data_IF_096177440190
#
_entry.id   IF_096177440190
#
_cell.length_a   1.000
_cell.length_b   1.000
_cell.length_c   1.000
_cell.angle_alpha   90.00
_cell.angle_beta   90.00
_cell.angle_gamma   90.00
#
_symmetry.space_group_name_H-M   'P 1'
#
loop_
_entity.id
_entity.type
_entity.pdbx_description
1 polymer ?
#
# COMPACT_ATOMS: atom_id res chain seq x y z
N UNK A 1 -22.20 1.43 -55.79
CA UNK A 1 -21.23 2.34 -55.06
C UNK A 1 -21.46 2.70 -54.05
N UNK A 2 -21.81 2.15 -52.75
CA UNK A 2 -22.60 1.90 -52.16
C UNK A 2 -22.26 2.87 -50.55
N UNK A 3 -22.98 3.64 -50.01
CA UNK A 3 -23.17 4.15 -48.65
C UNK A 3 -22.71 3.55 -47.39
N UNK A 4 -22.20 2.21 -47.69
CA UNK A 4 -22.11 1.36 -46.58
C UNK A 4 -20.32 1.06 -46.34
N UNK A 5 -19.79 1.41 -47.41
CA UNK A 5 -17.85 1.29 -48.09
C UNK A 5 -17.41 2.65 -47.06
N UNK A 6 -18.33 3.65 -47.12
CA UNK A 6 -17.78 4.69 -46.38
C UNK A 6 -18.01 5.11 -44.59
N UNK A 7 -18.85 4.25 -44.18
CA UNK A 7 -19.54 3.93 -42.53
C UNK A 7 -18.14 3.12 -42.36
N UNK A 8 -17.97 1.62 -42.96
CA UNK A 8 -17.02 0.73 -42.63
C UNK A 8 -16.00 1.23 -42.23
N UNK A 9 -15.13 2.04 -43.36
CA UNK A 9 -13.54 2.52 -43.15
C UNK A 9 -13.10 3.91 -42.07
N UNK A 10 -14.19 4.13 -41.27
CA UNK A 10 -14.01 5.01 -40.06
C UNK A 10 -13.83 4.04 -38.69
N UNK A 11 -14.07 3.00 -38.81
CA UNK A 11 -13.63 1.90 -37.48
C UNK A 11 -12.88 1.18 -37.55
N UNK A 12 -11.07 1.77 -37.07
CA UNK A 12 -10.10 1.23 -37.36
C UNK A 12 -9.71 -0.37 -36.26
N UNK A 13 -9.35 -1.43 -36.60
CA UNK A 13 -8.17 -1.98 -35.87
C UNK A 13 -9.24 -3.47 -35.39
N UNK A 14 -10.11 -3.26 -34.12
CA UNK A 14 -10.44 -4.33 -33.04
C UNK A 14 -12.07 -4.53 -33.00
N UNK A 15 -12.64 -3.40 -33.79
CA UNK A 15 -14.13 -3.38 -33.80
C UNK A 15 -14.51 -4.28 -35.35
N UNK A 16 -13.54 -3.98 -36.26
CA UNK A 16 -13.83 -4.03 -37.23
C UNK A 16 -13.73 -5.91 -37.15
N UNK A 17 -12.98 -6.55 -36.65
CA UNK A 17 -13.13 -8.20 -36.57
C UNK A 17 -13.83 -8.51 -35.69
N UNK A 18 -14.55 -8.06 -34.67
CA UNK A 18 -15.43 -8.36 -33.58
C UNK A 18 -16.86 -8.34 -34.87
N UNK A 19 -17.00 -7.19 -35.11
CA UNK A 19 -17.91 -7.22 -36.56
C UNK A 19 -17.97 -7.94 -37.51
N UNK A 20 -16.86 -8.33 -38.28
CA UNK A 20 -16.76 -9.78 -39.12
C UNK A 20 -17.26 -10.74 -38.43
N UNK A 21 -16.76 -11.09 -37.40
CA UNK A 21 -16.98 -12.29 -37.14
C UNK A 21 -18.59 -12.67 -36.62
N UNK A 22 -18.87 -11.72 -35.81
CA UNK A 22 -20.43 -11.87 -35.77
C UNK A 22 -21.04 -11.52 -36.59
N UNK A 23 -21.20 -11.18 -38.25
CA UNK A 23 -21.34 -11.13 -38.97
C UNK A 23 -21.57 -12.34 -39.73
N UNK A 24 -20.36 -12.91 -40.12
CA UNK A 24 -20.00 -14.77 -40.70
C UNK A 24 -20.79 -15.44 -39.94
N UNK A 25 -21.23 -15.62 -38.19
CA UNK A 25 -21.67 -15.99 -37.48
C UNK A 25 -23.34 -16.03 -37.93
N UNK A 26 -23.90 -14.74 -37.79
CA UNK A 26 -24.90 -14.77 -37.94
C UNK A 26 -25.64 -15.10 -39.52
N UNK A 27 -24.85 -14.91 -40.46
CA UNK A 27 -24.94 -15.24 -41.85
C UNK A 27 -25.41 -16.77 -42.11
N UNK A 28 -24.47 -17.66 -40.93
CA UNK A 28 -24.70 -18.95 -40.96
C UNK A 28 -25.67 -19.38 -40.08
N UNK A 29 -25.53 -18.87 -39.82
CA UNK A 29 -27.42 -19.63 -38.48
C UNK A 29 -28.91 -18.79 -39.15
N UNK A 30 -28.82 -17.74 -40.05
CA UNK A 30 -29.76 -16.91 -41.07
C UNK A 30 -29.54 -16.83 -42.02
N UNK A 31 -30.22 -18.01 -42.92
CA UNK A 31 -29.58 -17.93 -44.16
C UNK A 31 -30.91 -16.92 -45.41
N UNK A 32 -30.37 -15.99 -45.82
CA UNK A 32 -31.54 -15.24 -46.66
C UNK A 32 -32.18 -13.53 -46.34
N UNK A 33 -31.99 -12.62 -45.15
CA UNK A 33 -32.17 -11.31 -46.00
C UNK A 33 -33.01 -10.54 -45.64
N UNK A 34 -32.94 -9.37 -45.77
CA UNK A 34 -33.83 -8.72 -45.22
C UNK A 34 -33.88 -8.33 -43.84
N UNK A 35 -34.63 -8.90 -42.79
CA UNK A 35 -34.19 -9.41 -41.43
C UNK A 35 -33.08 -9.28 -40.53
N UNK A 36 -31.66 -9.56 -41.41
CA UNK A 36 -30.82 -9.17 -40.88
C UNK A 36 -30.04 -7.85 -40.76
N UNK A 37 -30.48 -6.96 -41.37
CA UNK A 37 -30.22 -5.40 -41.56
C UNK A 37 -30.74 -4.57 -40.28
N UNK A 38 -31.85 -5.06 -40.94
CA UNK A 38 -33.03 -4.31 -39.26
C UNK A 38 -32.03 -4.82 -37.48
N UNK A 39 -32.18 -6.19 -37.74
CA UNK A 39 -31.31 -6.41 -36.17
C UNK A 39 -29.91 -6.27 -36.11
N UNK A 40 -29.16 -5.94 -37.27
CA UNK A 40 -27.71 -5.04 -37.16
C UNK A 40 -27.65 -3.83 -36.90
N UNK A 41 -29.27 -2.68 -37.57
CA UNK A 41 -29.04 -1.51 -36.62
C UNK A 41 -29.85 -1.34 -35.03
N UNK A 42 -30.53 -2.31 -34.87
CA UNK A 42 -30.86 -2.61 -33.37
C UNK A 42 -29.89 -3.27 -32.70
N UNK A 43 -29.02 -3.65 -33.31
CA UNK A 43 -27.59 -5.02 -32.86
C UNK A 43 -26.24 -3.43 -32.50
N UNK A 44 -26.35 -2.38 -33.46
CA UNK A 44 -25.60 -1.46 -33.12
C UNK A 44 -25.30 -0.51 -32.06
N UNK A 45 -26.60 -0.17 -31.69
CA UNK A 45 -27.25 0.47 -30.64
C UNK A 45 -27.42 0.26 -29.56
N UNK A 46 -27.10 -1.15 -29.15
CA UNK A 46 -26.70 -2.31 -27.98
C UNK A 46 -25.10 -2.34 -27.81
N UNK A 47 -24.22 -2.14 -28.89
CA UNK A 47 -23.26 -2.11 -28.92
C UNK A 47 -22.87 -0.96 -27.99
N UNK A 48 -23.27 0.11 -28.31
CA UNK A 48 -22.46 1.85 -28.07
C UNK A 48 -22.75 2.06 -26.51
N UNK A 49 -23.61 0.98 -26.11
CA UNK A 49 -23.86 1.16 -24.29
C UNK A 49 -23.27 -0.33 -23.86
N UNK A 50 -22.41 -0.95 -24.43
CA UNK A 50 -21.69 -2.10 -23.91
C UNK A 50 -20.76 -1.84 -22.94
N UNK A 51 -20.66 -1.89 -21.27
CA UNK A 51 -19.62 -1.34 -20.61
C UNK A 51 -18.10 -2.61 -21.59
N UNK A 52 -17.52 -1.78 -21.69
CA UNK A 52 -15.70 -2.15 -22.01
C UNK A 52 -15.21 -3.74 -21.20
N UNK A 53 -14.69 -3.99 -22.68
CA UNK A 53 -14.52 -5.66 -22.51
C UNK A 53 -14.27 -6.15 -21.10
N UNK A 54 -14.65 -6.76 -20.33
CA UNK A 54 -13.83 -7.84 -18.73
C UNK A 54 -12.61 -7.58 -18.62
N UNK A 55 -11.68 -7.76 -19.80
CA UNK A 55 -10.10 -7.86 -19.42
C UNK A 55 -9.81 -6.46 -18.74
N UNK A 56 -9.68 -5.26 -19.30
CA UNK A 56 -9.03 -4.10 -18.49
C UNK A 56 -9.99 -3.88 -16.96
N UNK A 57 -11.01 -3.87 -16.83
CA UNK A 57 -11.53 -4.15 -15.94
C UNK A 57 -10.96 -5.30 -14.38
N UNK A 58 -11.27 -6.61 -15.36
CA UNK A 58 -10.08 -7.82 -14.28
C UNK A 58 -8.74 -7.23 -14.06
N UNK A 59 -8.29 -6.97 -15.11
CA UNK A 59 -7.15 -6.29 -14.68
C UNK A 59 -6.54 -5.62 -13.99
N UNK A 60 -7.42 -4.42 -13.64
CA UNK A 60 -7.48 -3.15 -12.88
C UNK A 60 -7.80 -3.59 -11.37
N UNK A 61 -9.10 -4.95 -11.23
CA UNK A 61 -9.69 -5.49 -9.83
C UNK A 61 -8.20 -6.43 -9.21
N UNK A 62 -7.45 -6.76 -10.59
CA UNK A 62 -6.32 -7.76 -9.86
C UNK A 62 -5.38 -7.08 -9.57
N UNK A 63 -4.59 -5.85 -10.32
CA UNK A 63 -3.57 -4.89 -10.04
C UNK A 63 -3.90 -4.22 -8.34
N UNK A 64 -5.11 -3.51 -8.11
CA UNK A 64 -5.97 -3.25 -7.09
C UNK A 64 -5.44 -3.96 -6.04
N UNK A 65 -6.46 -5.67 -6.42
CA UNK A 65 -6.30 -6.68 -4.88
C UNK A 65 -4.55 -6.99 -4.97
N UNK A 66 -4.19 -7.09 -5.85
CA UNK A 66 -2.24 -6.98 -5.93
C UNK A 66 -1.69 -5.88 -4.83
N UNK A 67 -1.95 -4.63 -4.91
CA UNK A 67 -1.79 -3.46 -4.30
C UNK A 67 -2.32 -3.81 -2.96
N UNK A 68 -3.23 -4.16 -2.87
CA UNK A 68 -3.98 -4.19 -1.55
C UNK A 68 -3.77 -5.11 -0.74
N UNK A 69 -2.94 -7.01 -1.14
CA UNK A 69 -2.12 -7.36 -0.94
C UNK A 69 -0.66 -7.20 -0.17
N UNK A 70 -0.08 -6.59 -1.18
CA UNK A 70 1.07 -6.10 -1.10
C UNK A 70 1.14 -4.75 -0.19
N UNK A 71 -0.07 -3.84 0.12
CA UNK A 71 0.09 -2.73 1.73
C UNK A 71 -0.34 -3.54 2.33
N UNK A 72 -0.95 -4.76 2.68
CA UNK A 72 -1.42 -5.91 3.92
C UNK A 72 0.05 -6.09 4.34
N UNK A 73 0.81 -6.61 3.33
CA UNK A 73 1.94 -7.53 3.49
C UNK A 73 3.38 -6.45 4.23
N UNK A 74 3.03 -5.39 3.81
CA UNK A 74 3.59 -4.41 4.50
C UNK A 74 3.70 -3.69 5.72
N UNK A 75 2.44 -3.66 5.71
CA UNK A 75 1.74 -3.30 7.51
C UNK A 75 2.10 -4.84 8.28
N UNK A 76 2.19 -5.56 8.18
CA UNK A 76 2.23 -6.71 8.59
C UNK A 76 3.81 -6.81 8.69
N UNK A 77 4.38 -6.77 8.15
CA UNK A 77 6.29 -6.27 8.29
C UNK A 77 6.52 -5.02 9.44
N UNK A 78 5.45 -4.01 9.19
CA UNK A 78 5.74 -2.90 10.04
C UNK A 78 5.42 -3.17 11.83
N UNK A 79 4.45 -4.01 11.67
CA UNK A 79 3.94 -4.09 12.89
C UNK A 79 5.14 -5.30 13.35
N UNK A 80 4.98 -6.09 12.92
CA UNK A 80 6.12 -7.52 13.56
C UNK A 80 7.62 -6.81 13.64
N UNK A 81 7.91 -5.47 12.75
CA UNK A 81 9.75 -5.05 13.25
C UNK A 81 9.24 -3.85 14.79
N UNK A 82 7.78 -3.34 14.41
CA UNK A 82 7.09 -2.93 15.76
C UNK A 82 7.20 -3.78 17.07
N UNK A 83 7.22 -5.25 16.83
CA UNK A 83 6.87 -6.25 18.13
C UNK A 83 8.19 -6.34 18.56
N UNK A 84 8.96 -6.29 17.25
CA UNK A 84 10.39 -6.93 17.84
C UNK A 84 11.17 -5.77 18.64
N UNK A 85 11.15 -4.66 18.36
CA UNK A 85 11.26 -3.37 18.96
C UNK A 85 11.04 -3.57 20.43
N UNK A 86 10.04 -3.37 20.50
CA UNK A 86 9.37 -3.51 22.02
C UNK A 86 9.59 -4.39 22.85
N UNK A 87 10.08 -6.04 22.51
CA UNK A 87 10.48 -7.02 22.87
C UNK A 87 11.76 -7.01 23.31
N UNK A 88 12.57 -6.22 22.09
CA UNK A 88 13.99 -5.93 22.77
C UNK A 88 14.04 -5.08 23.76
N UNK A 89 13.10 -4.04 23.72
CA UNK A 89 12.90 -2.85 24.66
C UNK A 89 13.32 -3.53 26.14
N UNK A 90 11.82 -4.62 26.11
CA UNK A 90 11.57 -5.06 27.79
C UNK A 90 12.86 -6.23 27.99
N UNK A 91 13.41 -7.02 26.96
CA UNK A 91 14.85 -7.67 27.22
C UNK A 91 15.96 -6.57 27.80
N UNK A 92 16.30 -5.94 27.43
CA UNK A 92 17.04 -4.40 27.40
C UNK A 92 16.77 -3.84 29.33
N UNK A 93 15.56 -4.11 30.04
CA UNK A 93 14.96 -3.41 30.75
C UNK A 93 15.40 -4.91 31.98
N UNK A 94 15.15 -5.82 31.42
CA UNK A 94 15.64 -7.40 32.16
C UNK A 94 17.13 -7.44 32.29
N UNK A 95 17.63 -6.99 30.94
CA UNK A 95 19.59 -6.75 31.76
C UNK A 95 19.76 -6.06 32.33
N UNK A 96 19.01 -4.51 32.31
CA UNK A 96 19.64 -3.25 33.33
C UNK A 96 18.89 -3.68 34.83
N UNK A 97 17.83 -4.41 35.16
CA UNK A 97 17.79 -5.07 36.53
C UNK A 97 18.46 -6.44 36.64
N UNK A 98 19.07 -6.73 36.04
CA UNK A 98 20.58 -7.81 36.44
C UNK A 98 21.56 -7.67 36.41
N UNK A 99 21.92 -6.07 35.98
CA UNK A 99 23.19 -5.32 35.93
C UNK A 99 24.11 -5.67 34.64
N UNK A 100 23.35 -6.20 34.09
CA UNK A 100 24.30 -6.52 32.72
C UNK A 100 23.87 -4.95 31.68
N UNK A 101 24.92 -4.33 31.86
CA UNK A 101 24.60 -2.64 31.21
C UNK A 101 25.28 -2.68 30.19
N UNK A 102 26.05 -3.67 29.95
CA UNK A 102 26.54 -3.70 28.11
C UNK A 102 25.36 -4.21 27.09
N UNK A 103 24.67 -5.50 27.85
CA UNK A 103 24.04 -5.99 27.38
C UNK A 103 22.78 -5.77 26.87
N UNK A 104 22.01 -4.79 27.83
CA UNK A 104 21.26 -3.70 28.09
C UNK A 104 21.07 -2.69 26.72
N UNK A 105 22.60 -1.95 26.65
CA UNK A 105 22.85 -0.69 25.79
C UNK A 105 22.69 -1.67 23.89
N UNK A 106 22.81 -3.01 23.79
CA UNK A 106 22.94 -3.58 22.58
C UNK A 106 21.61 -4.16 22.12
N UNK A 107 21.06 -4.43 23.04
CA UNK A 107 19.57 -4.03 22.91
C UNK A 107 18.39 -3.26 22.96
N UNK A 108 19.31 -2.29 23.49
CA UNK A 108 18.91 -0.54 23.18
C UNK A 108 18.99 -0.25 21.50
N UNK A 109 19.91 -0.35 21.13
CA UNK A 109 20.55 0.11 20.13
C UNK A 109 19.85 -0.23 18.81
N UNK A 110 19.68 -1.89 19.19
CA UNK A 110 18.88 -2.59 17.96
C UNK A 110 17.63 -2.08 17.74
N UNK A 111 16.92 -2.09 19.12
CA UNK A 111 15.63 -1.20 19.40
C UNK A 111 15.48 -0.30 18.81
N UNK A 112 15.90 0.91 18.98
CA UNK A 112 16.22 2.38 18.34
C UNK A 112 16.31 2.18 16.83
N UNK A 113 17.24 1.05 16.16
CA UNK A 113 17.10 1.12 15.10
C UNK A 113 15.82 0.61 14.22
N UNK A 114 15.10 -0.20 14.70
CA UNK A 114 14.38 -0.84 14.28
C UNK A 114 13.24 0.81 14.40
N UNK A 115 13.10 0.80 15.24
CA UNK A 115 11.74 1.90 15.75
C UNK A 115 11.99 3.34 14.15
N UNK A 116 13.38 3.11 14.22
CA UNK A 116 14.20 4.04 13.37
C UNK A 116 13.66 3.89 11.68
N UNK A 117 13.77 2.63 11.42
CA UNK A 117 12.96 1.82 10.12
C UNK A 117 11.53 2.15 9.95
N UNK A 118 11.10 1.85 11.10
CA UNK A 118 9.77 2.15 10.48
C UNK A 118 8.75 3.03 11.24
N UNK A 119 9.46 4.44 11.55
CA UNK A 119 9.35 5.76 11.80
C UNK A 119 8.67 5.86 13.43
N UNK A 120 8.64 4.90 13.65
CA UNK A 120 8.42 5.05 15.22
C UNK A 120 8.61 6.04 16.58
N UNK A 121 8.26 6.95 16.00
CA UNK A 121 9.09 8.05 17.19
C UNK A 121 8.59 8.00 18.49
N UNK A 122 7.62 7.07 18.94
CA UNK A 122 7.08 6.87 20.27
C UNK A 122 7.88 5.98 20.48
N UNK A 123 8.67 4.61 20.14
CA UNK A 123 9.49 3.56 20.18
C UNK A 123 11.04 4.08 20.48
N UNK A 124 11.46 5.58 19.46
CA UNK A 124 12.84 5.99 19.39
C UNK A 124 12.94 6.49 20.93
N UNK A 125 11.80 7.48 21.12
CA UNK A 125 11.74 8.16 22.48
C UNK A 125 11.98 7.37 23.52
N UNK A 126 10.94 6.35 23.34
CA UNK A 126 11.41 5.46 25.08
C UNK A 126 12.90 4.56 24.91
N UNK A 127 13.43 3.90 23.87
CA UNK A 127 14.43 3.44 23.71
C UNK A 127 15.55 4.66 23.85
N UNK A 128 15.56 5.82 23.32
CA UNK A 128 16.71 6.79 24.08
C UNK A 128 16.76 7.14 25.72
N UNK A 129 15.21 7.07 26.00
CA UNK A 129 15.40 7.43 27.32
C UNK A 129 16.16 6.47 28.25
N UNK A 130 15.82 5.02 27.99
CA UNK A 130 16.48 3.68 28.88
C UNK A 130 17.46 3.89 28.72
N UNK A 131 18.27 4.14 27.53
CA UNK A 131 19.52 4.31 27.32
C UNK A 131 20.50 5.24 28.12
N UNK A 132 19.87 6.50 28.09
CA UNK A 132 19.84 7.25 29.29
C UNK A 132 20.36 7.03 30.97
N UNK A 133 19.03 6.20 31.39
CA UNK A 133 19.01 5.84 32.52
C UNK A 133 20.09 4.63 32.89
N UNK A 134 20.82 3.55 31.52
CA UNK A 134 22.05 2.82 31.61
C UNK A 134 23.17 3.77 31.78
N UNK A 135 23.45 5.06 31.32
CA UNK A 135 23.82 5.82 31.19
C UNK A 135 24.39 5.91 32.66
N UNK A 136 22.95 6.47 33.31
CA UNK A 136 23.17 7.41 34.94
C UNK A 136 23.45 5.99 35.70
N UNK A 137 23.09 4.95 35.30
CA UNK A 137 23.36 3.99 36.35
C UNK A 137 25.02 3.45 36.41
N UNK A 138 25.88 4.19 35.28
CA UNK A 138 26.95 4.06 35.09
C UNK A 138 28.06 5.10 35.39
N UNK A 139 27.39 6.33 35.95
CA UNK A 139 28.00 7.46 36.32
C UNK A 139 28.25 8.70 34.79
N UNK A 140 28.34 7.99 33.74
CA UNK A 140 28.22 9.17 32.44
C UNK A 140 26.91 9.98 32.48
N UNK A 141 27.38 11.13 32.76
CA UNK A 141 26.53 12.02 33.57
C UNK A 141 26.01 13.04 31.94
N UNK A 142 27.28 13.42 31.25
CA UNK A 142 27.48 14.02 29.79
C UNK A 142 26.57 13.46 29.00
N UNK A 143 26.19 12.33 28.61
CA UNK A 143 25.75 11.32 27.79
C UNK A 143 24.26 10.79 28.31
N UNK A 144 24.11 10.62 29.44
CA UNK A 144 22.55 10.65 29.73
C UNK A 144 22.05 12.29 29.63
N UNK A 145 22.36 12.83 29.93
CA UNK A 145 21.84 14.38 29.27
C UNK A 145 21.31 14.75 28.31
N UNK A 146 21.86 14.64 27.40
CA UNK A 146 22.22 14.58 25.79
C UNK A 146 21.20 13.74 25.32
N UNK A 147 21.17 12.55 25.67
CA UNK A 147 20.67 11.21 25.27
C UNK A 147 18.64 11.47 26.20
N UNK A 148 18.42 12.05 27.32
CA UNK A 148 17.33 12.82 28.03
C UNK A 148 16.59 13.92 26.64
N UNK A 149 17.62 15.13 26.59
CA UNK A 149 17.31 15.81 25.92
C UNK A 149 16.53 15.15 24.60
N UNK A 150 17.26 14.87 23.49
CA UNK A 150 16.41 14.10 22.65
C UNK A 150 15.54 13.68 22.90
N UNK A 151 15.09 12.42 23.75
CA UNK A 151 14.44 11.59 24.00
C UNK A 151 13.17 12.52 24.63
N UNK A 152 13.32 13.63 24.72
CA UNK A 152 12.42 14.69 25.24
C UNK A 152 11.67 15.78 24.56
N UNK A 153 12.76 15.90 23.69
CA UNK A 153 12.51 16.63 22.80
C UNK A 153 11.52 15.91 21.16
N UNK A 154 11.83 14.52 21.32
CA UNK A 154 10.54 13.27 20.55
C UNK A 154 9.44 13.30 21.25
N UNK A 155 9.43 13.74 22.30
CA UNK A 155 8.16 13.45 22.78
C UNK A 155 7.20 14.90 23.31
N UNK A 156 7.69 15.73 23.04
CA UNK A 156 7.48 17.34 22.76
C UNK A 156 6.63 17.36 21.19
N UNK A 157 7.62 16.64 20.14
CA UNK A 157 6.96 16.44 19.30
C UNK A 157 5.81 16.18 18.84
N UNK A 158 5.68 14.45 19.47
CA UNK A 158 4.63 13.70 19.17
C UNK A 158 3.65 14.73 20.57
N UNK A 159 3.67 15.60 21.19
CA UNK A 159 2.73 16.02 22.23
C UNK A 159 2.17 17.03 21.56
N UNK A 160 2.56 17.98 21.08
CA UNK A 160 1.95 18.63 19.95
C UNK A 160 1.49 18.23 18.70
N UNK A 161 1.95 17.38 18.24
CA UNK A 161 1.19 16.57 17.03
C UNK A 161 -0.09 15.96 17.44
N UNK A 162 -0.57 15.50 18.89
CA UNK A 162 -1.51 14.84 19.10
C UNK A 162 -2.50 16.19 20.18
N UNK A 163 -1.97 17.30 20.70
CA UNK A 163 -3.37 18.03 20.70
C UNK A 163 -3.85 19.01 19.30
N UNK A 164 -4.62 18.70 18.10
CA UNK A 164 -5.45 19.45 17.50
C UNK A 164 -6.11 21.10 18.88
N UNK A 165 -5.92 21.64 19.06
CA UNK A 165 -6.42 23.10 18.95
C UNK A 165 -8.08 23.07 18.21
N UNK A 166 -8.88 22.52 18.93
CA UNK A 166 -10.49 22.90 18.11
C UNK A 166 -10.34 24.65 17.42
N UNK A 167 -10.44 24.38 16.14
CA UNK A 167 -10.38 26.08 15.49
C UNK A 167 -11.64 25.81 15.63
#
# INVERSE_FOLDING_TARGET
MDALDAATDRLAGTERLWHVRRLAWLKGAYGQTEEAYTLLEEGLLAISEAPAPPGEAQQAAAQQAAAQQAAAQQAAAQQAAKIESSLRYELANLCVTRGDLDRALALLKESLQGSEQIGDIEGKAASLHQMAQVYLTRGELDRTLALYQESLQLKEQIGCTRWPIPT
#
